data_IF_603449774253
#
_entry.id   IF_603449774253
#
_cell.length_a   1.000
_cell.length_b   1.000
_cell.length_c   1.000
_cell.angle_alpha   90.00
_cell.angle_beta   90.00
_cell.angle_gamma   90.00
#
_symmetry.space_group_name_H-M   'P 1'
#
loop_
_entity.id
_entity.type
_entity.pdbx_description
1 polymer ?
#
# COMPACT_ATOMS: atom_id res chain seq x y z
N UNK A 1 28.49 8.98 0.80
CA UNK A 1 27.39 9.47 -0.12
C UNK A 1 28.23 10.28 -1.11
N UNK A 2 28.29 10.38 -2.14
CA UNK A 2 28.53 10.83 -3.30
C UNK A 2 27.98 11.72 -3.90
N UNK A 3 27.45 13.32 -4.54
CA UNK A 3 26.92 13.99 -5.29
C UNK A 3 27.02 13.80 -6.39
N UNK A 4 26.09 13.69 -7.44
CA UNK A 4 25.71 13.55 -8.91
C UNK A 4 27.14 14.15 -9.31
N UNK A 5 27.13 14.04 -10.57
CA UNK A 5 28.18 14.90 -11.30
C UNK A 5 27.17 15.91 -11.91
N UNK A 6 25.82 15.41 -12.12
CA UNK A 6 24.90 16.42 -12.72
C UNK A 6 24.97 18.01 -11.43
N UNK A 7 24.63 17.40 -10.41
CA UNK A 7 24.08 18.17 -8.99
C UNK A 7 25.72 19.18 -8.44
N UNK A 8 27.22 18.28 -8.70
CA UNK A 8 28.05 18.98 -8.74
C UNK A 8 28.45 20.22 -9.93
N UNK A 9 27.91 20.61 -11.05
CA UNK A 9 28.07 20.96 -12.07
C UNK A 9 26.86 22.15 -11.74
N UNK A 10 25.81 21.82 -11.32
CA UNK A 10 25.31 22.72 -10.87
C UNK A 10 25.51 23.75 -9.48
N UNK A 11 25.70 23.23 -8.41
CA UNK A 11 26.16 24.12 -8.15
C UNK A 11 27.44 24.37 -8.16
N UNK A 12 28.57 24.37 -8.61
CA UNK A 12 29.69 25.19 -9.63
C UNK A 12 29.23 26.48 -10.31
N UNK A 13 28.12 26.47 -10.79
CA UNK A 13 27.43 28.05 -11.89
C UNK A 13 26.68 28.59 -10.99
N UNK A 14 26.06 27.95 -9.35
CA UNK A 14 25.94 28.87 -8.80
C UNK A 14 26.66 29.79 -7.65
N UNK A 15 28.11 29.03 -7.71
CA UNK A 15 28.91 29.64 -6.73
C UNK A 15 29.79 30.56 -8.19
N UNK A 16 29.83 30.10 -9.27
CA UNK A 16 30.04 31.13 -9.90
C UNK A 16 29.29 32.57 -10.94
N UNK A 17 28.42 32.55 -9.64
CA UNK A 17 27.01 33.78 -9.75
C UNK A 17 26.01 33.48 -11.05
N UNK A 18 26.41 32.35 -11.74
CA UNK A 18 25.39 31.72 -12.83
C UNK A 18 23.67 31.92 -11.91
N UNK A 19 22.79 31.94 -12.85
CA UNK A 19 21.28 31.64 -12.37
C UNK A 19 21.24 30.09 -11.99
N UNK A 20 20.53 29.61 -11.01
CA UNK A 20 20.11 29.02 -10.48
C UNK A 20 19.32 28.27 -11.42
N UNK A 21 19.66 26.79 -12.28
CA UNK A 21 19.15 26.33 -13.48
C UNK A 21 17.73 25.39 -12.86
N UNK A 22 17.16 25.40 -11.44
CA UNK A 22 16.46 25.12 -10.99
C UNK A 22 14.81 25.96 -10.74
N UNK A 23 15.76 27.43 -11.01
CA UNK A 23 14.56 28.57 -11.38
C UNK A 23 13.91 28.79 -12.80
N UNK A 24 14.58 27.93 -13.87
CA UNK A 24 14.32 28.08 -15.24
C UNK A 24 13.53 26.58 -15.13
N UNK A 25 13.66 25.78 -14.28
CA UNK A 25 12.80 24.33 -14.67
C UNK A 25 11.29 24.56 -15.06
N UNK A 26 10.82 23.71 -15.90
CA UNK A 26 9.47 23.71 -16.41
C UNK A 26 8.64 23.15 -14.66
N UNK A 27 6.98 23.65 -15.08
CA UNK A 27 6.28 22.84 -13.86
C UNK A 27 6.31 21.62 -13.95
N UNK A 28 6.54 20.80 -15.50
CA UNK A 28 6.26 19.61 -15.40
C UNK A 28 7.61 18.45 -14.99
N UNK A 29 8.73 18.81 -14.07
CA UNK A 29 9.61 18.25 -13.88
C UNK A 29 9.07 18.32 -12.14
N UNK A 30 8.52 19.15 -11.64
CA UNK A 30 7.40 18.61 -10.17
C UNK A 30 6.08 17.52 -9.94
N UNK A 31 5.52 17.30 -11.32
CA UNK A 31 4.38 16.51 -11.52
C UNK A 31 4.73 15.51 -12.00
N UNK A 32 4.12 14.41 -11.37
CA UNK A 32 4.15 12.85 -11.95
C UNK A 32 3.00 12.92 -12.94
N UNK A 33 3.80 12.68 -14.13
CA UNK A 33 3.57 12.58 -15.87
C UNK A 33 3.18 11.29 -16.25
N UNK A 34 3.46 9.81 -14.90
CA UNK A 34 3.20 8.57 -15.00
C UNK A 34 1.44 8.63 -15.49
N UNK A 35 1.47 7.69 -16.71
CA UNK A 35 -0.09 7.15 -16.75
C UNK A 35 -0.47 6.43 -15.82
N UNK A 36 -1.60 6.40 -15.13
CA UNK A 36 -2.44 5.58 -14.55
C UNK A 36 -3.15 4.65 -15.54
N UNK A 37 -2.31 2.83 -15.00
CA UNK A 37 -2.49 1.45 -15.24
C UNK A 37 -3.36 1.15 -14.51
N UNK A 38 -4.03 0.40 -14.98
CA UNK A 38 -5.70 -0.27 -14.35
C UNK A 38 -4.95 -1.70 -13.87
N UNK A 39 -5.26 -2.41 -12.66
CA UNK A 39 -4.77 -3.55 -12.57
C UNK A 39 -4.59 -5.05 -13.00
N UNK A 40 -3.76 -5.31 -13.16
CA UNK A 40 -3.32 -6.87 -14.03
C UNK A 40 -4.26 -7.98 -13.79
N UNK A 41 -4.68 -8.79 -14.67
CA UNK A 41 -5.57 -10.01 -13.78
C UNK A 41 -4.99 -10.77 -12.56
N UNK A 42 -3.32 -10.74 -12.57
CA UNK A 42 -2.66 -11.28 -11.36
C UNK A 42 -3.31 -10.17 -10.02
N UNK A 43 -3.11 -8.82 -10.27
CA UNK A 43 -2.90 -7.91 -9.72
C UNK A 43 -4.76 -7.86 -8.81
N UNK A 44 -5.33 -8.18 -10.10
CA UNK A 44 -6.89 -8.08 -9.42
C UNK A 44 -7.25 -9.69 -8.72
N UNK A 45 -6.83 -10.76 -9.19
CA UNK A 45 -7.15 -12.53 -8.95
C UNK A 45 -6.55 -11.80 -7.14
N UNK A 46 -5.38 -11.63 -6.65
CA UNK A 46 -4.44 -11.79 -5.59
C UNK A 46 -5.02 -10.51 -4.84
N UNK A 47 -5.79 -9.65 -5.80
CA UNK A 47 -6.21 -8.28 -4.47
C UNK A 47 -7.76 -9.14 -3.58
N UNK A 48 -6.81 -9.46 -2.03
CA UNK A 48 -7.90 -9.19 -0.95
C UNK A 48 -8.39 -8.32 -0.56
N UNK A 49 -9.47 -7.87 -1.33
CA UNK A 49 -10.46 -6.41 -1.20
C UNK A 49 -10.92 -6.14 0.20
N UNK A 50 -12.16 -7.87 0.20
CA UNK A 50 -12.81 -7.75 1.48
C UNK A 50 -12.02 -9.24 1.89
N UNK A 51 -11.70 -9.17 3.44
CA UNK A 51 -11.78 -9.83 4.05
C UNK A 51 -13.21 -10.94 4.56
N UNK A 52 -13.35 -12.23 3.51
CA UNK A 52 -14.25 -12.95 3.66
C UNK A 52 -13.58 -13.57 4.93
N UNK A 53 -14.36 -12.98 6.33
CA UNK A 53 -14.34 -13.63 7.53
C UNK A 53 -14.99 -15.24 7.14
N UNK A 54 -14.36 -16.68 6.36
CA UNK A 54 -14.65 -17.30 6.32
C UNK A 54 -15.34 -17.58 7.86
N UNK A 55 -15.95 -17.44 8.74
CA UNK A 55 -16.14 -17.56 10.33
C UNK A 55 -16.37 -18.84 10.58
N UNK A 56 -14.85 -19.00 11.23
CA UNK A 56 -14.96 -20.51 11.75
C UNK A 56 -15.99 -21.26 12.08
N UNK A 57 -16.16 -22.45 11.52
CA UNK A 57 -17.33 -23.09 12.14
C UNK A 57 -17.57 -23.30 13.44
N UNK A 58 -16.39 -22.82 14.37
CA UNK A 58 -16.48 -22.24 15.69
C UNK A 58 -17.78 -21.71 16.24
N UNK A 59 -18.63 -20.93 15.39
CA UNK A 59 -19.68 -20.52 15.76
C UNK A 59 -20.72 -22.00 15.98
N UNK A 60 -20.89 -22.80 14.67
CA UNK A 60 -21.41 -24.03 14.94
C UNK A 60 -21.25 -25.18 15.99
N UNK A 61 -19.40 -25.22 16.24
CA UNK A 61 -19.33 -25.71 17.26
C UNK A 61 -19.45 -25.48 18.22
N UNK A 62 -19.61 -24.04 18.96
CA UNK A 62 -19.96 -23.87 20.09
C UNK A 62 -21.15 -24.01 20.51
N UNK A 63 -22.05 -23.53 19.59
CA UNK A 63 -23.93 -23.96 19.59
C UNK A 63 -23.69 -25.41 19.80
N UNK A 64 -23.39 -25.84 19.31
CA UNK A 64 -23.59 -27.71 19.44
C UNK A 64 -23.17 -27.93 21.04
N UNK A 65 -22.33 -27.46 21.51
CA UNK A 65 -21.38 -27.85 22.63
C UNK A 65 -22.21 -27.66 24.12
N UNK A 66 -23.00 -26.28 23.13
CA UNK A 66 -23.36 -25.68 24.31
C UNK A 66 -25.00 -26.24 24.53
N UNK A 67 -24.87 -26.40 23.73
CA UNK A 67 -26.73 -27.02 23.43
C UNK A 67 -26.58 -28.86 23.80
N UNK A 68 -25.77 -29.13 23.43
CA UNK A 68 -25.45 -30.88 24.47
C UNK A 68 -24.99 -30.52 26.31
N UNK A 69 -24.23 -29.76 26.23
CA UNK A 69 -24.55 -29.45 27.82
C UNK A 69 -25.51 -28.66 28.55
N UNK A 70 -26.62 -28.28 27.95
CA UNK A 70 -27.64 -27.55 28.69
C UNK A 70 -28.46 -29.65 28.74
N UNK A 71 -28.24 -29.59 27.26
CA UNK A 71 -29.39 -31.24 27.25
C UNK A 71 -29.04 -32.35 28.24
N UNK A 72 -27.60 -32.31 28.84
CA UNK A 72 -27.60 -33.05 29.90
C UNK A 72 -27.45 -32.24 31.01
N UNK A 73 -27.38 -31.06 31.61
CA UNK A 73 -27.66 -30.38 32.40
C UNK A 73 -29.20 -30.89 33.15
N UNK A 74 -30.25 -30.66 32.09
CA UNK A 74 -31.62 -30.79 32.54
C UNK A 74 -32.03 -32.47 32.35
N UNK A 75 -31.15 -33.28 32.19
CA UNK A 75 -31.91 -34.71 32.19
C UNK A 75 -30.76 -35.43 33.27
N UNK A 76 -30.35 -34.78 34.24
CA UNK A 76 -30.48 -35.05 35.64
C UNK A 76 -31.53 -34.60 37.13
#
# INVERSE_FOLDING_TARGET
>A
MAISKAKKKRQKLIREGHLNPEIKRSPFALIDLSSKQTKTKKGYLYSKKRKNHQEDDSFFVTFFKFSHFLHISSSK
#
